data_IF_141074077746
#
_entry.id   IF_141074077746
#
_cell.length_a   1.000
_cell.length_b   1.000
_cell.length_c   1.000
_cell.angle_alpha   90.00
_cell.angle_beta   90.00
_cell.angle_gamma   90.00
#
_symmetry.space_group_name_H-M   'P 1'
#
loop_
_entity.id
_entity.type
_entity.pdbx_description
1 polymer ?
#
# COMPACT_ATOMS: atom_id res chain seq x y z
N UNK A 1 12.19 14.76 -22.48
CA UNK A 1 11.93 15.46 -21.51
C UNK A 1 10.12 14.78 -21.80
N UNK A 2 10.06 13.50 -20.86
CA UNK A 2 8.88 12.68 -20.91
C UNK A 2 7.70 13.80 -20.08
N UNK A 3 7.07 14.18 -20.00
CA UNK A 3 5.36 15.13 -19.60
C UNK A 3 4.86 13.96 -18.68
N UNK A 4 5.17 13.15 -18.04
CA UNK A 4 5.16 12.49 -16.83
C UNK A 4 4.78 13.41 -15.82
N UNK A 5 3.55 13.50 -15.10
CA UNK A 5 3.73 14.11 -13.75
C UNK A 5 4.26 13.15 -12.57
N UNK A 6 5.50 13.69 -11.98
CA UNK A 6 5.87 13.37 -10.43
C UNK A 6 4.27 13.52 -9.76
N UNK A 7 4.50 12.22 -9.44
CA UNK A 7 3.57 11.96 -8.96
C UNK A 7 2.02 11.37 -9.18
N UNK A 8 0.95 10.74 -8.82
CA UNK A 8 0.04 10.10 -8.86
C UNK A 8 -0.78 11.49 -9.32
N UNK A 9 -2.27 11.07 -10.17
CA UNK A 9 -2.94 12.39 -10.18
C UNK A 9 -4.20 12.40 -9.21
N UNK A 10 -4.20 11.57 -8.56
CA UNK A 10 -5.32 12.12 -7.33
C UNK A 10 -4.32 11.03 -5.68
N UNK A 11 -4.03 11.82 -4.81
CA UNK A 11 -3.08 11.32 -3.42
C UNK A 11 -4.30 11.56 -2.45
N UNK A 12 -4.54 10.30 -1.65
CA UNK A 12 -5.56 10.48 -0.41
C UNK A 12 -4.91 9.23 0.62
N UNK A 13 -5.44 10.33 2.02
CA UNK A 13 -4.87 9.76 3.19
C UNK A 13 -6.27 9.27 4.01
N UNK A 14 -6.26 8.33 4.45
CA UNK A 14 -7.21 7.75 5.81
C UNK A 14 -6.36 7.83 6.97
N UNK A 15 -7.04 8.72 8.19
CA UNK A 15 -6.73 8.20 9.42
C UNK A 15 -7.10 6.48 9.56
N UNK A 16 -6.44 5.75 10.00
CA UNK A 16 -6.91 4.63 11.06
C UNK A 16 -6.74 4.80 12.47
N UNK A 17 -6.06 5.49 13.04
CA UNK A 17 -5.74 5.87 14.16
C UNK A 17 -4.57 6.90 14.55
N UNK A 18 -4.09 7.25 15.83
CA UNK A 18 -3.07 8.41 16.03
C UNK A 18 -1.96 8.01 15.48
N UNK A 19 -1.77 6.37 15.15
CA UNK A 19 -0.32 6.37 14.43
C UNK A 19 -0.66 5.31 13.47
N UNK A 20 -1.38 5.40 12.93
CA UNK A 20 -1.41 4.75 11.32
C UNK A 20 -2.45 5.59 10.68
N UNK A 21 -2.14 5.16 8.93
CA UNK A 21 -3.08 5.59 7.95
C UNK A 21 -2.92 5.06 6.98
N UNK A 22 -3.90 4.77 5.99
CA UNK A 22 -3.66 4.27 4.91
C UNK A 22 -3.54 5.81 3.65
N UNK A 23 -2.09 5.89 2.94
CA UNK A 23 -1.87 6.37 2.00
C UNK A 23 -2.13 5.74 0.35
N UNK A 24 -2.30 6.67 -0.23
CA UNK A 24 -2.86 6.07 -1.93
C UNK A 24 -2.73 7.30 -2.47
N UNK A 25 -2.10 6.35 -3.93
CA UNK A 25 -1.94 6.94 -5.16
C UNK A 25 -2.75 6.18 -6.64
N UNK A 26 -3.44 7.73 -7.20
CA UNK A 26 -4.06 6.77 -8.11
C UNK A 26 -4.04 7.63 -9.47
N UNK A 27 -3.22 6.80 -10.47
CA UNK A 27 -3.77 7.39 -11.82
C UNK A 27 -4.82 6.97 -12.52
N UNK A 28 -5.31 7.57 -13.81
CA UNK A 28 -6.55 6.98 -14.57
C UNK A 28 -6.33 7.72 -16.00
N UNK A 29 -6.67 6.71 -17.04
CA UNK A 29 -6.96 7.76 -18.25
C UNK A 29 -8.11 6.84 -18.91
N UNK A 30 -9.16 7.93 -19.12
CA UNK A 30 -10.21 7.78 -19.78
C UNK A 30 -11.06 6.64 -18.82
N UNK A 31 -10.61 6.68 -17.65
CA UNK A 31 -11.44 6.25 -16.46
C UNK A 31 -10.92 4.60 -16.04
N UNK A 32 -10.02 4.22 -16.91
CA UNK A 32 -9.14 3.17 -16.55
C UNK A 32 -8.33 3.41 -15.48
N UNK A 33 -7.79 2.47 -14.79
CA UNK A 33 -6.55 2.68 -14.01
C UNK A 33 -5.37 2.07 -14.72
N UNK A 34 -4.42 3.15 -14.73
CA UNK A 34 -3.48 3.13 -15.23
C UNK A 34 -1.93 2.63 -13.88
N UNK A 35 -1.68 3.25 -13.06
CA UNK A 35 -0.89 3.19 -11.48
C UNK A 35 -1.71 3.28 -10.60
N UNK A 36 -1.71 2.45 -9.43
CA UNK A 36 -2.11 2.95 -7.98
C UNK A 36 -0.61 2.62 -7.12
N UNK A 37 -0.97 3.03 -6.04
CA UNK A 37 -0.38 2.33 -4.97
C UNK A 37 -1.46 2.27 -3.70
N UNK A 38 -1.77 1.47 -2.69
CA UNK A 38 -2.54 1.19 -1.68
C UNK A 38 -1.65 0.99 -0.90
N UNK A 39 -1.13 1.94 0.65
CA UNK A 39 0.03 1.48 1.44
C UNK A 39 -0.86 1.74 2.78
N UNK A 40 -0.80 0.86 3.97
CA UNK A 40 -0.83 1.00 5.64
C UNK A 40 0.87 2.24 5.96
N UNK A 41 0.69 2.71 6.53
CA UNK A 41 1.82 3.20 6.79
C UNK A 41 1.04 3.64 8.67
N UNK A 42 2.10 3.41 9.62
CA UNK A 42 2.97 4.10 10.93
C UNK A 42 3.65 4.62 11.20
N UNK A 43 3.51 5.74 12.26
CA UNK A 43 3.71 6.53 12.79
C UNK A 43 5.35 6.01 14.12
N UNK A 44 6.41 6.11 13.79
CA UNK A 44 7.70 5.53 14.53
C UNK A 44 9.04 6.12 14.41
N UNK A 45 9.35 6.48 15.24
CA UNK A 45 10.40 7.11 14.86
C UNK A 45 10.82 8.25 14.37
N UNK A 46 9.53 9.60 14.45
CA UNK A 46 9.51 10.88 14.15
C UNK A 46 8.84 10.42 12.03
N UNK A 47 8.68 9.25 11.75
CA UNK A 47 8.15 9.20 10.32
C UNK A 47 7.39 8.25 10.15
N UNK A 48 6.85 8.19 9.00
CA UNK A 48 5.72 7.39 8.60
C UNK A 48 6.41 5.96 7.60
N UNK A 49 6.17 5.14 8.60
CA UNK A 49 7.10 3.92 7.85
C UNK A 49 5.96 2.79 7.18
N UNK A 50 6.54 2.10 5.95
CA UNK A 50 5.36 1.27 5.12
C UNK A 50 5.35 0.24 6.34
N UNK A 51 4.05 -0.14 6.35
CA UNK A 51 3.87 -1.66 7.00
C UNK A 51 3.28 -3.00 5.89
N UNK A 52 2.32 -1.96 5.12
CA UNK A 52 2.39 -3.15 3.82
C UNK A 52 2.16 -1.88 2.39
N UNK A 53 2.16 -2.56 1.42
CA UNK A 53 1.27 -1.99 -0.02
C UNK A 53 1.01 -2.88 -0.89
N UNK A 54 -0.09 -2.59 -1.56
CA UNK A 54 -0.30 -2.93 -3.24
C UNK A 54 0.07 -1.99 -4.02
N UNK A 55 0.53 -2.18 -5.01
CA UNK A 55 0.57 -1.18 -6.19
C UNK A 55 0.40 -2.08 -7.38
N UNK A 56 0.18 -1.11 -8.66
CA UNK A 56 0.26 -1.77 -10.09
C UNK A 56 1.25 -0.31 -10.48
N UNK A 57 2.10 -0.69 -11.12
CA UNK A 57 2.86 0.33 -11.99
C UNK A 57 3.63 -0.07 -13.07
N UNK A 58 3.55 -0.79 -14.48
CA UNK A 58 3.84 -1.58 -15.06
C UNK A 58 4.74 -0.80 -16.11
N UNK A 59 4.84 0.30 -16.29
CA UNK A 59 5.85 1.23 -17.14
C UNK A 59 6.63 1.80 -16.56
N UNK A 60 7.33 1.14 -15.04
CA UNK A 60 8.50 1.12 -14.76
C UNK A 60 9.29 -0.15 -14.95
N UNK A 61 10.83 -0.35 -14.72
CA UNK A 61 12.03 -1.31 -15.22
C UNK A 61 11.50 -2.22 -13.87
N UNK A 62 11.29 -1.96 -12.66
CA UNK A 62 10.83 -2.76 -11.62
C UNK A 62 9.13 -2.64 -10.92
N UNK A 63 8.53 -2.48 -11.97
CA UNK A 63 6.74 -1.67 -11.88
C UNK A 63 6.14 -3.11 -11.68
N UNK A 64 5.56 -2.73 -10.94
CA UNK A 64 4.23 -4.40 -10.51
C UNK A 64 3.26 -4.44 -11.50
N UNK A 65 2.53 -5.44 -12.95
CA UNK A 65 1.50 -5.73 -13.19
C UNK A 65 0.73 -6.33 -12.89
N UNK A 66 0.03 -6.13 -11.97
CA UNK A 66 -1.48 -7.40 -11.30
C UNK A 66 -2.13 -7.91 -12.45
N UNK A 67 -2.20 -7.29 -13.92
CA UNK A 67 -2.69 -8.27 -14.63
C UNK A 67 -2.37 -9.12 -15.17
N UNK A 68 -0.65 -9.35 -15.34
CA UNK A 68 0.33 -10.58 -15.79
C UNK A 68 0.76 -11.45 -14.13
N UNK A 69 1.02 -10.61 -13.30
CA UNK A 69 1.64 -11.09 -11.45
C UNK A 69 0.36 -11.65 -10.66
N UNK A 70 -0.74 -11.26 -11.04
CA UNK A 70 -1.86 -11.29 -10.01
C UNK A 70 -2.06 -10.14 -9.15
N UNK A 71 -2.68 -9.87 -8.17
CA UNK A 71 -2.73 -8.83 -6.75
C UNK A 71 -1.42 -9.82 -5.99
N UNK A 72 -0.98 -8.78 -5.33
CA UNK A 72 0.00 -9.04 -4.51
C UNK A 72 0.05 -7.95 -3.42
N UNK A 73 0.53 -8.18 -1.83
CA UNK A 73 0.66 -7.38 -1.06
C UNK A 73 2.22 -7.63 -0.33
N UNK A 74 2.92 -6.17 -0.49
CA UNK A 74 4.09 -6.61 -0.44
C UNK A 74 4.31 -6.36 1.20
N UNK A 75 4.97 -6.89 2.36
CA UNK A 75 5.20 -6.46 3.53
C UNK A 75 6.54 -5.91 4.09
N UNK A 76 6.54 -4.70 4.50
CA UNK A 76 7.55 -3.93 5.01
C UNK A 76 8.00 -4.39 6.47
N UNK A 77 9.31 -4.53 6.85
CA UNK A 77 9.70 -4.73 7.63
C UNK A 77 11.27 -3.98 8.19
N UNK A 78 11.55 -2.70 8.95
CA UNK A 78 12.71 -2.03 8.98
C UNK A 78 12.90 -1.16 7.83
N UNK A 79 12.37 -0.69 7.24
CA UNK A 79 12.04 -0.01 6.17
C UNK A 79 12.44 -0.69 4.77
N UNK A 80 12.29 -2.17 4.73
CA UNK A 80 12.51 -2.73 3.98
C UNK A 80 11.64 -3.60 3.63
N UNK A 81 11.31 -4.30 2.30
CA UNK A 81 10.54 -5.42 1.68
C UNK A 81 10.70 -6.28 2.47
N UNK A 82 10.36 -6.80 3.33
CA UNK A 82 10.55 -8.51 3.84
C UNK A 82 9.67 -9.33 3.02
N UNK A 83 8.52 -9.76 2.92
CA UNK A 83 8.10 -10.34 2.34
C UNK A 83 6.72 -10.21 1.03
N UNK A 84 6.40 -11.09 0.09
CA UNK A 84 5.30 -11.09 -0.76
C UNK A 84 4.13 -11.64 0.30
N UNK A 85 2.82 -11.26 -0.01
CA UNK A 85 1.90 -11.78 0.11
C UNK A 85 0.77 -12.15 -1.28
N UNK A 86 0.55 -12.85 -1.73
CA UNK A 86 0.22 -13.15 -3.06
C UNK A 86 -0.77 -14.45 -3.55
N UNK A 87 -1.54 -14.74 -2.16
CA UNK A 87 -2.45 -15.78 -2.37
C UNK A 87 -3.79 -14.64 -2.01
N UNK A 88 -4.15 -13.82 -3.23
CA UNK A 88 -4.83 -13.36 -3.60
C UNK A 88 -5.87 -13.63 -4.36
N UNK A 89 -7.34 -13.48 -4.53
CA UNK A 89 -8.29 -13.63 -5.70
C UNK A 89 -7.96 -13.10 -6.86
N UNK A 90 -8.21 -13.77 -8.04
CA UNK A 90 -7.67 -12.90 -9.14
C UNK A 90 -9.16 -11.43 -9.07
N UNK A 91 -8.28 -10.15 -9.16
CA UNK A 91 -9.27 -8.66 -8.82
C UNK A 91 -8.95 -8.21 -10.22
N UNK A 92 -10.39 -7.87 -11.24
CA UNK A 92 -9.84 -6.77 -12.18
C UNK A 92 -9.35 -5.25 -11.52
N UNK A 93 -8.59 -5.20 -12.66
CA UNK A 93 -7.68 -3.77 -12.00
C UNK A 93 -8.31 -2.22 -12.17
N UNK A 94 -9.54 -2.76 -12.64
CA UNK A 94 -10.34 -1.29 -12.00
C UNK A 94 -10.91 -1.18 -10.76
N UNK A 95 -10.69 -2.62 -10.15
CA UNK A 95 -11.50 -2.93 -8.79
C UNK A 95 -10.41 -3.09 -7.64
N UNK A 96 -9.13 -3.25 -7.83
CA UNK A 96 -7.87 -3.11 -7.31
C UNK A 96 -7.49 -2.33 -6.20
N UNK A 97 -7.64 -1.05 -6.70
CA UNK A 97 -7.81 -0.10 -5.23
C UNK A 97 -8.25 -0.24 -4.71
N UNK A 98 -9.85 0.08 -5.10
CA UNK A 98 -11.42 -0.49 -3.68
C UNK A 98 -10.51 -1.79 -3.33
N UNK A 99 -10.48 -2.59 -3.73
CA UNK A 99 -10.41 -4.29 -2.87
C UNK A 99 -9.22 -4.06 -2.06
N UNK A 100 -8.01 -3.53 -2.55
CA UNK A 100 -6.71 -3.19 -1.77
C UNK A 100 -7.18 -2.37 -0.53
N UNK A 101 -7.73 -1.12 -0.29
CA UNK A 101 -8.47 -0.17 0.55
C UNK A 101 -9.43 -1.23 1.56
N UNK A 102 -10.28 -1.86 1.12
CA UNK A 102 -10.86 -2.58 2.02
C UNK A 102 -9.97 -3.94 2.58
N UNK A 103 -9.29 -4.35 1.74
CA UNK A 103 -9.00 -5.44 3.31
C UNK A 103 -7.46 -4.83 3.82
N UNK A 104 -7.20 -3.73 3.31
CA UNK A 104 -6.14 -3.37 4.24
C UNK A 104 -7.03 -2.67 5.83
N UNK A 105 -8.03 -2.04 5.49
CA UNK A 105 -9.02 -1.50 6.63
C UNK A 105 -9.40 -2.69 7.48
N UNK A 106 -9.67 -3.66 6.88
CA UNK A 106 -10.31 -4.75 7.60
C UNK A 106 -9.33 -5.56 8.31
N UNK A 107 -8.09 -5.65 8.07
CA UNK A 107 -7.01 -6.32 8.55
C UNK A 107 -6.14 -5.49 8.99
N UNK A 108 -6.17 -4.00 9.03
CA UNK A 108 -5.14 -2.80 9.84
C UNK A 108 -4.57 -3.59 11.24
N UNK A 109 -5.83 -3.82 11.90
CA UNK A 109 -5.37 -4.57 13.46
C UNK A 109 -4.28 -5.43 13.83
N UNK A 110 -4.45 -6.38 12.67
CA UNK A 110 -3.87 -7.55 12.33
C UNK A 110 -2.23 -7.15 11.73
N UNK A 111 -2.07 -6.35 11.36
CA UNK A 111 -0.60 -5.93 10.40
C UNK A 111 -0.31 -4.92 10.55
N UNK A 112 -0.59 -4.03 11.88
CA UNK A 112 -0.26 -2.95 12.89
C UNK A 112 0.35 -4.23 13.58
N UNK A 113 -0.66 -4.76 14.34
CA UNK A 113 -0.28 -5.56 16.01
C UNK A 113 1.24 -6.19 15.54
N UNK A 114 1.31 -6.77 14.29
CA UNK A 114 2.63 -7.66 13.73
C UNK A 114 3.78 -6.57 13.49
N UNK A 115 3.81 -5.46 13.03
CA UNK A 115 4.34 -4.55 12.71
C UNK A 115 4.91 -3.87 14.12
N UNK A 116 4.22 -3.57 15.05
CA UNK A 116 4.81 -2.91 16.40
C UNK A 116 5.66 -4.15 17.61
N UNK A 117 5.17 -5.20 16.80
CA UNK A 117 5.78 -6.98 17.47
C UNK A 117 7.42 -6.64 16.87
N UNK A 118 6.98 -6.39 15.55
CA UNK A 118 8.78 -6.45 14.86
C UNK A 118 9.66 -5.02 15.43
N UNK A 119 9.29 -4.48 15.86
CA UNK A 119 9.69 -2.87 16.59
C UNK A 119 9.37 -2.84 17.85
N UNK A 120 9.18 -3.48 18.49
CA UNK A 120 9.17 -3.65 19.98
C UNK A 120 8.33 -2.69 20.52
N UNK A 121 7.18 -2.33 19.96
CA UNK A 121 6.25 -0.71 20.43
C UNK A 121 5.72 -1.31 21.80
N UNK A 122 5.42 -1.04 22.68
CA UNK A 122 4.71 -1.05 23.83
C UNK A 122 3.42 -0.48 23.73
N UNK A 123 2.74 -1.44 24.21
CA UNK A 123 1.26 -0.65 24.41
C UNK A 123 1.18 0.57 25.17
N UNK A 124 1.70 1.20 26.27
CA UNK A 124 2.11 2.78 26.21
C UNK A 124 2.48 3.44 25.27
N UNK A 125 3.02 3.04 24.08
CA UNK A 125 3.64 3.98 23.27
C UNK A 125 2.18 3.93 22.25
N UNK A 126 1.10 3.09 22.39
CA UNK A 126 0.19 3.14 20.99
C UNK A 126 -0.91 4.23 21.34
#
# INVERSE_FOLDING_TARGET
MTDEPEGYDREFTTIINRRAQIRAGLSTHKGDVERFFIQLEYWLDDQWLEVVRFDHNPDTEFGHDITEDGLHMDIYRDGQKHRVKDDFPPVELNRAPRYCTTYIREHADRLIRRFETWHNVNETDR
#
